data_IF_949501854831
#
_entry.id   IF_949501854831
#
_cell.length_a   1.000
_cell.length_b   1.000
_cell.length_c   1.000
_cell.angle_alpha   90.00
_cell.angle_beta   90.00
_cell.angle_gamma   90.00
#
_symmetry.space_group_name_H-M   'P 1'
#
loop_
_entity.id
_entity.type
_entity.pdbx_description
1 polymer ?
#
# COMPACT_ATOMS: atom_id res chain seq x y z
N UNK A 1 8.06 2.76 -25.74
CA UNK A 1 7.67 2.70 -24.34
C UNK A 1 8.86 2.89 -23.47
N UNK A 2 8.50 4.56 -22.87
CA UNK A 2 8.95 4.42 -22.05
C UNK A 2 9.07 3.97 -20.65
N UNK A 3 10.04 3.24 -20.00
CA UNK A 3 9.33 3.18 -18.74
C UNK A 3 9.97 4.15 -17.75
N UNK A 4 9.25 4.34 -16.74
CA UNK A 4 9.83 4.88 -15.42
C UNK A 4 10.74 4.62 -14.38
N UNK A 5 12.17 5.18 -14.92
CA UNK A 5 13.19 4.97 -14.11
C UNK A 5 12.91 5.72 -12.32
N UNK A 6 13.26 5.11 -12.25
CA UNK A 6 13.03 5.25 -10.33
C UNK A 6 14.45 5.34 -9.57
N UNK A 7 14.81 6.10 -9.05
CA UNK A 7 16.18 6.28 -8.28
C UNK A 7 15.59 6.07 -6.96
N UNK A 8 15.76 5.10 -6.15
CA UNK A 8 15.48 4.75 -4.75
C UNK A 8 17.29 4.94 -3.67
N UNK A 9 16.87 5.96 -3.44
CA UNK A 9 18.01 6.12 -1.58
C UNK A 9 17.36 5.73 -0.75
N UNK A 10 18.64 5.03 -0.10
CA UNK A 10 18.43 4.61 1.33
C UNK A 10 19.65 6.03 2.00
N UNK A 11 18.65 6.80 2.68
CA UNK A 11 19.45 8.61 3.50
C UNK A 11 20.28 7.66 4.74
N UNK A 12 21.16 8.36 4.81
CA UNK A 12 22.22 8.18 6.13
C UNK A 12 21.62 8.50 7.52
N UNK A 13 21.24 7.69 8.28
CA UNK A 13 20.72 7.77 9.39
C UNK A 13 22.14 7.91 10.32
N UNK A 14 22.08 9.45 10.56
CA UNK A 14 23.51 10.22 11.03
C UNK A 14 24.68 10.36 10.23
N UNK A 15 24.46 11.10 9.08
CA UNK A 15 25.76 11.18 8.86
C UNK A 15 26.33 13.03 9.84
N UNK A 16 27.00 12.51 11.04
CA UNK A 16 27.38 13.91 11.89
C UNK A 16 28.96 13.81 11.24
N UNK A 17 29.70 14.22 10.95
CA UNK A 17 30.80 15.04 10.43
C UNK A 17 31.88 14.67 11.84
N UNK A 18 31.70 13.42 12.32
CA UNK A 18 32.33 13.33 13.43
C UNK A 18 33.68 12.80 13.16
N UNK A 19 35.10 13.54 13.26
CA UNK A 19 36.32 12.80 12.98
C UNK A 19 36.47 11.43 13.86
N UNK A 20 37.21 10.16 13.06
CA UNK A 20 37.37 9.08 13.97
C UNK A 20 37.84 9.46 15.19
N UNK A 21 36.95 8.61 16.14
CA UNK A 21 36.79 8.60 17.58
C UNK A 21 38.27 8.37 17.96
N UNK A 22 39.44 8.90 17.45
CA UNK A 22 40.66 9.03 17.83
C UNK A 22 41.65 8.50 19.17
N UNK A 23 40.96 7.82 20.11
CA UNK A 23 41.00 7.89 21.33
C UNK A 23 39.89 7.61 22.41
N UNK A 24 38.82 7.82 21.71
CA UNK A 24 37.70 7.66 22.65
C UNK A 24 36.81 6.21 22.55
N UNK A 25 37.04 5.69 21.09
CA UNK A 25 36.33 4.16 20.90
C UNK A 25 37.23 3.30 21.69
N UNK A 26 36.91 2.57 22.22
CA UNK A 26 36.78 1.38 23.06
C UNK A 26 36.85 0.01 22.69
N UNK A 27 35.82 -0.06 21.75
CA UNK A 27 35.44 -0.74 20.56
C UNK A 27 35.38 -0.88 19.42
N UNK A 28 35.38 -2.13 18.51
CA UNK A 28 35.45 -1.86 17.09
C UNK A 28 34.26 -1.25 16.75
N UNK A 29 32.74 -2.07 17.59
CA UNK A 29 31.87 -1.26 16.94
C UNK A 29 31.40 0.01 16.92
N UNK A 30 31.47 0.25 18.47
CA UNK A 30 31.72 1.83 18.60
C UNK A 30 32.55 2.62 17.54
N UNK A 31 33.65 2.20 16.83
CA UNK A 31 34.45 3.17 16.42
C UNK A 31 33.86 3.09 14.78
N UNK A 32 33.12 1.50 14.28
CA UNK A 32 32.64 1.66 13.32
C UNK A 32 31.32 2.45 13.21
N UNK A 33 31.04 3.03 13.92
CA UNK A 33 29.89 3.82 14.36
C UNK A 33 29.89 5.19 14.30
N UNK A 34 31.24 5.42 14.52
CA UNK A 34 31.73 6.66 14.79
C UNK A 34 31.69 7.85 13.25
N UNK A 35 31.70 6.96 12.24
CA UNK A 35 31.54 7.35 11.01
C UNK A 35 31.97 6.42 9.65
N UNK A 36 31.48 6.52 8.63
CA UNK A 36 31.51 6.05 7.25
C UNK A 36 33.24 6.03 6.92
N UNK A 37 33.93 6.65 7.32
CA UNK A 37 35.53 6.48 6.91
C UNK A 37 36.39 5.65 8.02
N UNK A 38 35.79 5.26 9.06
CA UNK A 38 36.51 4.87 10.01
C UNK A 38 37.14 3.34 10.03
N UNK A 39 37.94 3.03 10.52
CA UNK A 39 38.57 1.73 10.66
C UNK A 39 39.49 1.23 11.88
N UNK A 40 38.58 0.02 11.77
CA UNK A 40 39.73 -0.63 13.55
C UNK A 40 40.37 -1.61 13.06
N UNK A 41 41.44 -1.48 13.96
CA UNK A 41 42.87 -2.25 13.98
C UNK A 41 42.53 -3.03 15.13
N UNK A 42 42.29 -4.62 14.70
CA UNK A 42 42.59 -5.78 15.77
C UNK A 42 44.03 -6.19 16.36
N UNK A 43 44.78 -5.77 15.90
CA UNK A 43 46.29 -5.73 16.08
C UNK A 43 46.43 -5.71 17.67
N UNK A 44 47.47 -6.33 18.51
CA UNK A 44 47.05 -6.03 19.89
C UNK A 44 48.44 -5.66 20.83
N UNK A 45 49.74 -6.30 20.05
CA UNK A 45 50.83 -6.21 20.54
C UNK A 45 51.55 -4.44 20.44
N UNK A 46 51.16 -3.43 19.35
CA UNK A 46 51.78 -2.73 19.40
C UNK A 46 51.02 -1.38 19.51
N UNK A 47 49.32 -1.39 19.89
CA UNK A 47 48.52 0.18 19.79
C UNK A 47 47.87 -0.26 21.16
N UNK A 48 48.03 0.92 21.87
CA UNK A 48 47.05 1.07 22.96
C UNK A 48 45.91 0.85 22.76
N UNK A 49 44.49 1.12 23.45
CA UNK A 49 43.14 0.52 23.17
C UNK A 49 42.86 1.74 22.43
N UNK A 50 43.29 2.72 22.52
CA UNK A 50 42.25 4.48 21.92
C UNK A 50 42.92 4.71 20.42
N UNK A 51 44.15 3.76 20.06
CA UNK A 51 44.77 3.92 18.90
C UNK A 51 44.45 3.06 17.60
N UNK A 52 43.35 1.94 18.45
CA UNK A 52 42.98 1.50 17.33
C UNK A 52 41.39 1.19 16.46
N UNK A 53 41.29 2.85 16.86
CA UNK A 53 40.28 3.47 15.79
C UNK A 53 40.95 4.85 15.08
N UNK A 54 40.66 5.08 13.80
CA UNK A 54 41.23 6.01 13.34
C UNK A 54 40.50 5.63 11.68
N UNK A 55 41.46 6.37 10.38
CA UNK A 55 40.83 6.15 9.15
C UNK A 55 41.37 5.02 8.34
N UNK A 56 41.75 4.80 7.65
CA UNK A 56 42.60 3.73 6.87
C UNK A 56 43.76 4.31 6.71
N UNK A 57 44.40 5.45 6.26
CA UNK A 57 45.48 6.10 6.13
C UNK A 57 46.38 5.91 7.49
N UNK A 58 45.49 6.43 8.33
CA UNK A 58 45.64 6.89 9.80
C UNK A 58 45.85 5.57 10.75
N UNK A 59 45.77 4.48 10.59
CA UNK A 59 45.72 2.84 10.87
C UNK A 59 47.50 2.45 10.26
N UNK A 60 47.14 2.79 9.06
CA UNK A 60 48.60 2.39 7.78
C UNK A 60 49.81 2.91 8.70
N UNK A 61 49.55 4.36 8.80
CA UNK A 61 50.77 5.11 9.32
C UNK A 61 51.02 4.41 10.66
N UNK A 62 50.16 4.24 11.39
CA UNK A 62 50.46 3.22 12.61
C UNK A 62 50.94 2.25 12.93
N UNK A 63 51.23 1.62 11.78
CA UNK A 63 51.98 0.34 11.39
C UNK A 63 50.96 -0.87 11.46
N UNK A 64 49.64 -0.57 11.34
CA UNK A 64 48.51 -1.67 11.36
C UNK A 64 48.36 -2.05 9.88
N UNK A 65 48.96 -3.51 9.62
CA UNK A 65 48.75 -4.58 8.63
C UNK A 65 47.44 -4.88 8.20
N UNK A 66 47.40 -4.76 6.92
CA UNK A 66 45.89 -4.79 6.25
C UNK A 66 45.44 -5.63 7.09
N UNK A 67 45.57 -7.18 7.09
CA UNK A 67 44.62 -8.20 7.52
C UNK A 67 44.29 -7.79 8.67
N UNK A 68 44.60 -7.10 9.71
CA UNK A 68 44.39 -6.51 10.94
C UNK A 68 43.37 -5.44 10.72
N UNK A 69 42.78 -4.79 9.85
CA UNK A 69 42.08 -4.10 9.52
C UNK A 69 41.14 -4.43 9.39
N UNK A 70 39.89 -3.94 10.38
CA UNK A 70 38.13 -4.10 10.06
C UNK A 70 37.90 -3.07 9.10
N UNK A 71 36.83 -3.09 8.14
CA UNK A 71 36.73 -1.87 7.64
C UNK A 71 35.61 -2.54 6.39
N UNK A 72 34.22 -2.45 7.42
CA UNK A 72 33.02 -3.61 6.43
C UNK A 72 32.83 -2.27 5.21
N UNK A 73 32.76 -2.88 4.41
CA UNK A 73 32.81 -1.73 2.85
C UNK A 73 31.02 -1.70 2.57
N UNK A 74 30.09 -1.27 2.07
CA UNK A 74 29.07 -1.28 1.39
C UNK A 74 28.95 -2.20 0.26
N UNK A 75 28.56 -3.24 0.34
CA UNK A 75 28.07 -4.18 -1.17
C UNK A 75 26.71 -3.91 -1.23
N UNK A 76 26.35 -4.04 -2.84
CA UNK A 76 24.83 -4.13 -3.27
C UNK A 76 25.40 -5.48 -4.52
N UNK A 77 24.22 -6.28 -4.44
CA UNK A 77 24.32 -7.92 -4.84
C UNK A 77 23.11 -7.67 -5.59
N UNK A 78 23.07 -7.90 -7.21
CA UNK A 78 21.82 -8.45 -7.66
C UNK A 78 21.31 -9.76 -7.74
N UNK A 79 20.03 -10.40 -7.38
CA UNK A 79 19.69 -11.55 -6.97
C UNK A 79 18.67 -11.90 -7.64
N UNK A 80 18.11 -11.13 -8.42
CA UNK A 80 16.84 -11.21 -9.69
C UNK A 80 16.80 -10.01 -10.50
N UNK A 81 17.08 -10.62 -11.41
CA UNK A 81 16.78 -8.78 -12.74
C UNK A 81 16.62 -9.22 -13.94
N UNK A 82 15.17 -10.11 -13.68
CA UNK A 82 14.50 -10.09 -15.22
C UNK A 82 14.04 -9.29 -16.13
N UNK A 83 14.64 -8.48 -17.20
CA UNK A 83 13.99 -7.74 -18.11
C UNK A 83 12.82 -7.18 -17.77
N UNK A 84 12.39 -6.28 -18.16
CA UNK A 84 10.88 -5.69 -18.05
C UNK A 84 10.01 -6.19 -19.69
N UNK A 85 8.89 -6.67 -19.10
CA UNK A 85 8.03 -7.12 -20.04
C UNK A 85 8.18 -8.75 -20.73
N UNK A 86 9.45 -9.43 -20.22
CA UNK A 86 9.60 -10.34 -21.02
C UNK A 86 8.95 -11.67 -20.89
N UNK A 87 8.25 -12.43 -21.43
CA UNK A 87 7.57 -13.41 -21.74
C UNK A 87 6.34 -13.72 -22.85
N UNK A 88 6.81 -14.42 -23.45
CA UNK A 88 5.59 -14.88 -24.93
C UNK A 88 4.67 -15.51 -23.83
N UNK A 89 4.42 -16.04 -22.48
CA UNK A 89 3.67 -16.99 -21.80
C UNK A 89 3.18 -16.03 -20.76
N UNK A 90 1.68 -15.77 -20.65
CA UNK A 90 1.28 -14.71 -20.00
C UNK A 90 0.94 -14.83 -18.12
N UNK A 91 2.36 -15.76 -17.48
CA UNK A 91 2.01 -15.81 -16.37
C UNK A 91 3.22 -15.15 -15.08
N UNK A 92 4.04 -14.80 -16.19
CA UNK A 92 5.43 -14.31 -15.53
C UNK A 92 6.06 -13.00 -16.20
N UNK A 93 5.09 -11.99 -16.59
CA UNK A 93 5.71 -10.54 -16.89
C UNK A 93 6.20 -9.97 -15.86
N UNK A 94 7.34 -9.73 -15.69
CA UNK A 94 8.00 -8.78 -14.42
C UNK A 94 7.48 -7.14 -15.07
N UNK A 95 7.14 -6.29 -14.15
CA UNK A 95 7.00 -4.71 -14.25
C UNK A 95 7.67 -4.10 -13.35
N UNK A 96 8.35 -4.66 -13.03
CA UNK A 96 9.90 -4.40 -12.11
C UNK A 96 11.05 -5.06 -12.18
N UNK A 97 12.27 -4.15 -12.37
CA UNK A 97 13.43 -4.72 -12.36
C UNK A 97 14.50 -3.80 -11.55
N UNK A 98 14.97 -4.25 -10.89
CA UNK A 98 15.26 -5.65 -10.16
C UNK A 98 14.63 -6.07 -9.59
N UNK A 99 13.85 -6.98 -9.29
CA UNK A 99 12.87 -8.32 -8.61
C UNK A 99 13.64 -8.43 -6.95
N UNK A 100 14.99 -8.07 -6.80
CA UNK A 100 15.52 -8.65 -5.95
C UNK A 100 17.15 -8.20 -5.65
N UNK A 101 17.20 -7.78 -4.59
CA UNK A 101 18.87 -6.84 -4.35
C UNK A 101 19.38 -7.24 -2.89
N UNK A 102 20.47 -7.97 -2.72
CA UNK A 102 20.94 -8.08 -1.40
C UNK A 102 21.83 -6.82 -0.59
N UNK A 103 21.78 -5.76 -0.34
CA UNK A 103 22.49 -4.64 0.38
C UNK A 103 23.06 -5.18 1.69
N UNK A 104 24.64 -5.06 2.15
CA UNK A 104 25.15 -4.79 3.07
C UNK A 104 25.73 -3.23 3.33
N UNK A 105 25.06 -2.75 4.08
CA UNK A 105 25.19 -1.38 4.08
C UNK A 105 26.02 -0.56 5.65
N UNK A 106 26.85 -0.06 5.38
CA UNK A 106 27.74 0.49 6.44
C UNK A 106 27.22 1.78 7.09
N UNK A 107 27.26 1.53 8.67
CA UNK A 107 26.22 2.70 8.97
C UNK A 107 26.89 4.26 8.45
N UNK A 108 26.36 5.28 8.55
CA UNK A 108 26.54 6.36 7.79
C UNK A 108 26.62 6.50 5.92
N UNK A 109 27.17 5.36 5.30
CA UNK A 109 26.92 5.21 4.24
C UNK A 109 25.92 4.55 2.92
N UNK A 110 25.71 6.33 2.04
CA UNK A 110 24.07 6.20 1.29
C UNK A 110 24.49 4.98 0.31
N UNK A 111 23.33 4.68 0.11
CA UNK A 111 23.40 3.87 -1.41
C UNK A 111 22.61 4.20 -2.37
N UNK A 112 22.83 4.67 -3.60
CA UNK A 112 21.73 4.61 -4.80
C UNK A 112 21.86 3.37 -5.62
N UNK A 113 20.31 2.91 -5.50
CA UNK A 113 20.04 2.05 -6.73
C UNK A 113 18.78 1.98 -7.60
N UNK A 114 19.09 1.38 -8.81
CA UNK A 114 17.97 2.21 -9.63
C UNK A 114 16.92 1.03 -9.91
N UNK A 115 15.95 1.72 -9.76
CA UNK A 115 14.47 0.63 -10.22
C UNK A 115 13.86 1.16 -11.45
N UNK A 116 13.45 0.05 -12.35
CA UNK A 116 12.94 0.74 -13.64
C UNK A 116 11.33 -0.40 -13.41
N UNK A 117 10.54 0.76 -13.83
CA UNK A 117 9.03 0.14 -13.61
C UNK A 117 8.36 0.54 -14.98
N UNK A 118 7.33 -0.31 -15.46
CA UNK A 118 6.97 -0.14 -16.63
C UNK A 118 5.38 -0.76 -16.48
N UNK A 119 4.61 0.47 -16.67
CA UNK A 119 3.01 -0.53 -16.87
C UNK A 119 3.03 -0.99 -17.80
N UNK A 120 2.28 -2.13 -17.65
CA UNK A 120 1.73 -2.88 -18.44
C UNK A 120 0.35 -2.33 -19.13
N UNK A 121 0.53 -2.92 -20.43
CA UNK A 121 -0.62 -1.98 -21.46
C UNK A 121 -2.08 -3.03 -21.16
N UNK A 122 -1.76 -4.25 -20.99
CA UNK A 122 -2.91 -5.24 -20.72
C UNK A 122 -3.08 -5.62 -19.36
N UNK A 123 -3.67 -5.19 -18.52
CA UNK A 123 -3.63 -5.30 -17.30
C UNK A 123 -4.93 -5.53 -16.35
N UNK A 124 -5.32 -6.19 -15.11
CA UNK A 124 -6.90 -7.14 -14.75
C UNK A 124 -7.19 -5.58 -14.22
N UNK A 125 -8.36 -5.22 -13.96
CA UNK A 125 -8.85 -4.01 -13.37
C UNK A 125 -10.02 -5.00 -12.72
N UNK A 126 -10.65 -4.81 -11.06
CA UNK A 126 -10.99 -4.81 -10.44
C UNK A 126 -11.92 -3.79 -9.89
N UNK A 127 -13.05 -3.30 -10.33
CA UNK A 127 -13.81 -2.38 -9.83
C UNK A 127 -14.90 -2.38 -8.64
N UNK A 128 -15.10 -1.89 -7.48
CA UNK A 128 -15.86 -1.95 -7.02
C UNK A 128 -16.50 -1.26 -6.28
N UNK A 129 -17.94 -0.82 -7.04
CA UNK A 129 -18.55 0.18 -6.49
C UNK A 129 -19.05 0.41 -5.62
N UNK A 130 -18.75 1.54 -4.88
CA UNK A 130 -19.42 1.49 -3.36
C UNK A 130 -20.54 2.85 -3.31
N UNK A 131 -21.42 2.70 -3.10
CA UNK A 131 -22.65 3.76 -3.33
C UNK A 131 -23.82 4.08 -2.08
N UNK A 132 -23.69 5.41 -1.95
CA UNK A 132 -24.54 5.85 -0.72
C UNK A 132 -25.82 5.61 -0.95
N UNK A 133 -26.53 4.96 -0.27
CA UNK A 133 -28.61 5.01 -1.04
C UNK A 133 -29.08 5.90 0.34
N UNK A 134 -28.51 6.92 0.95
CA UNK A 134 -29.40 7.68 1.58
C UNK A 134 -30.32 8.47 0.59
N UNK A 135 -31.44 8.81 1.31
CA UNK A 135 -32.53 9.47 0.42
C UNK A 135 -31.98 10.84 -0.88
N UNK A 136 -31.05 11.24 -0.80
CA UNK A 136 -30.56 12.10 -1.77
C UNK A 136 -29.74 10.84 -2.78
N UNK A 137 -29.98 10.13 -2.95
CA UNK A 137 -29.25 9.23 -3.31
C UNK A 137 -30.49 8.44 -5.09
N UNK A 138 -31.80 9.45 -4.59
CA UNK A 138 -32.49 8.61 -5.49
C UNK A 138 -32.74 9.15 -6.98
N UNK A 139 -32.35 10.17 -7.27
CA UNK A 139 -32.19 10.44 -8.62
C UNK A 139 -31.03 9.72 -9.00
N UNK A 140 -29.99 9.93 -8.70
CA UNK A 140 -28.56 8.74 -9.10
C UNK A 140 -28.85 7.23 -9.20
N UNK A 141 -29.37 6.93 -8.73
CA UNK A 141 -29.49 5.68 -8.61
C UNK A 141 -30.10 5.07 -9.92
N UNK A 142 -31.50 5.84 -10.47
CA UNK A 142 -31.98 6.26 -11.95
C UNK A 142 -30.87 6.39 -12.90
N UNK A 143 -29.75 7.39 -12.39
CA UNK A 143 -28.87 7.23 -13.76
C UNK A 143 -27.91 6.29 -13.85
N UNK A 144 -27.53 5.23 -12.54
CA UNK A 144 -26.38 4.18 -12.64
C UNK A 144 -27.44 3.22 -13.69
N UNK A 145 -28.27 3.07 -13.63
CA UNK A 145 -28.87 1.58 -14.26
C UNK A 145 -28.41 1.19 -15.05
N UNK A 146 -27.72 2.09 -15.73
CA UNK A 146 -27.08 1.07 -17.23
C UNK A 146 -25.68 1.17 -17.09
N UNK A 147 -25.02 1.88 -15.64
CA UNK A 147 -23.81 2.11 -15.49
C UNK A 147 -22.68 1.16 -16.19
N UNK A 148 -23.22 0.02 -15.83
CA UNK A 148 -22.41 -1.41 -15.80
C UNK A 148 -22.07 -1.89 -17.33
N UNK A 149 -22.78 -1.53 -18.04
CA UNK A 149 -22.87 -1.86 -19.68
C UNK A 149 -22.02 -0.47 -19.88
N UNK A 150 -22.44 0.67 -19.81
CA UNK A 150 -21.44 1.80 -20.44
C UNK A 150 -20.15 1.60 -19.78
N UNK A 151 -19.77 1.63 -18.33
CA UNK A 151 -18.68 1.77 -17.88
C UNK A 151 -17.60 0.37 -18.61
N UNK A 152 -18.30 -0.80 -18.82
CA UNK A 152 -17.63 -2.10 -19.06
C UNK A 152 -17.20 -1.92 -20.88
N UNK A 153 -18.27 -1.00 -21.29
CA UNK A 153 -18.00 -0.49 -23.02
C UNK A 153 -16.67 0.05 -22.87
N UNK A 154 -16.36 0.92 -22.26
CA UNK A 154 -15.57 1.92 -22.21
C UNK A 154 -14.01 1.35 -21.95
N UNK A 155 -14.00 0.47 -20.56
CA UNK A 155 -13.37 -0.40 -19.88
C UNK A 155 -12.64 -1.17 -20.91
N UNK A 156 -13.60 -2.29 -22.05
CA UNK A 156 -13.05 -2.97 -22.73
C UNK A 156 -12.33 -2.38 -23.76
N UNK A 157 -11.92 -0.77 -23.98
CA UNK A 157 -10.81 -0.39 -25.08
C UNK A 157 -9.51 -0.69 -23.83
N UNK A 158 -9.53 -0.64 -22.40
CA UNK A 158 -8.20 -0.46 -22.37
C UNK A 158 -7.75 -1.79 -21.44
N UNK A 159 -8.36 -2.61 -21.41
CA UNK A 159 -8.29 -3.98 -20.56
C UNK A 159 -8.97 -5.02 -20.71
N UNK A 160 -8.78 -6.24 -21.34
CA UNK A 160 -9.21 -7.36 -21.71
C UNK A 160 -9.88 -8.26 -20.34
N UNK A 161 -9.65 -8.03 -19.29
CA UNK A 161 -10.02 -8.38 -17.62
C UNK A 161 -10.83 -6.93 -17.00
N UNK A 162 -12.00 -7.12 -17.19
CA UNK A 162 -12.28 -6.12 -16.07
C UNK A 162 -13.41 -7.18 -15.78
N UNK A 163 -13.63 -6.84 -14.08
CA UNK A 163 -14.62 -7.50 -13.29
C UNK A 163 -15.26 -5.87 -12.60
N UNK A 164 -16.47 -6.18 -12.33
CA UNK A 164 -17.54 -5.08 -11.60
C UNK A 164 -17.76 -5.74 -10.29
N UNK A 165 -18.29 -4.67 -9.12
CA UNK A 165 -18.95 -5.20 -7.97
C UNK A 165 -19.45 -4.43 -7.21
N UNK A 166 -20.53 -4.89 -6.56
CA UNK A 166 -21.11 -3.73 -6.23
C UNK A 166 -21.62 -3.70 -4.48
N UNK A 167 -21.81 -2.49 -3.78
CA UNK A 167 -21.71 -2.62 -2.36
C UNK A 167 -22.36 -1.14 -1.86
N UNK A 168 -23.28 -0.77 -0.76
CA UNK A 168 -24.29 -0.17 -0.99
C UNK A 168 -23.65 0.02 1.23
N UNK A 169 -24.14 1.76 1.47
CA UNK A 169 -24.38 2.34 2.69
C UNK A 169 -24.91 2.65 2.71
N UNK A 170 -25.86 3.11 4.13
CA UNK A 170 -26.48 4.46 4.84
C UNK A 170 -25.60 4.94 6.01
N UNK A 171 -26.17 4.55 7.05
CA UNK A 171 -25.92 4.74 8.50
C UNK A 171 -26.07 3.94 9.80
N UNK A 172 -25.25 3.92 10.52
CA UNK A 172 -25.57 2.83 11.43
C UNK A 172 -26.71 3.05 11.85
N UNK A 173 -27.44 1.80 12.37
CA UNK A 173 -28.77 1.56 12.32
C UNK A 173 -28.75 2.35 14.21
N UNK A 174 -28.79 2.93 14.53
CA UNK A 174 -28.91 3.16 16.31
C UNK A 174 -28.62 4.70 16.20
N UNK A 175 -29.12 4.81 17.82
CA UNK A 175 -29.14 6.54 18.08
C UNK A 175 -28.27 6.92 18.25
N UNK A 176 -28.10 8.34 17.94
CA UNK A 176 -28.82 9.23 17.28
C UNK A 176 -29.00 9.52 15.91
N UNK A 177 -28.39 8.42 15.09
CA UNK A 177 -28.79 8.37 13.66
C UNK A 177 -29.70 8.63 13.06
N UNK A 178 -30.48 7.66 13.32
CA UNK A 178 -31.55 6.89 13.05
C UNK A 178 -33.15 7.30 14.72
N UNK A 179 -34.11 7.42 13.26
CA UNK A 179 -35.24 7.15 15.06
C UNK A 179 -35.74 6.08 15.05
N UNK A 180 -35.74 5.54 16.73
CA UNK A 180 -35.95 4.04 16.50
C UNK A 180 -37.72 3.55 16.86
N UNK A 181 -38.78 4.84 16.62
CA UNK A 181 -40.08 4.62 16.83
C UNK A 181 -40.40 3.44 16.04
N UNK A 182 -41.70 2.38 16.25
CA UNK A 182 -41.54 1.33 15.13
C UNK A 182 -42.00 1.80 13.81
N UNK A 183 -42.62 2.38 13.52
CA UNK A 183 -43.36 3.44 12.02
C UNK A 183 -42.02 4.00 11.69
N UNK A 184 -40.55 4.21 12.22
CA UNK A 184 -39.67 4.90 11.37
C UNK A 184 -38.85 3.65 11.34
N UNK A 185 -38.64 2.86 12.01
CA UNK A 185 -37.12 1.39 11.80
C UNK A 185 -38.16 0.98 10.69
N UNK A 186 -39.53 0.87 10.47
CA UNK A 186 -40.17 0.17 9.27
C UNK A 186 -40.11 0.89 8.08
N UNK A 187 -40.37 2.10 7.95
CA UNK A 187 -40.35 3.52 6.81
C UNK A 187 -39.86 4.86 7.35
N UNK A 188 -38.11 4.86 7.25
CA UNK A 188 -37.71 5.83 8.22
C UNK A 188 -37.91 7.23 6.86
N UNK A 189 -39.03 7.07 5.65
CA UNK A 189 -38.79 8.03 4.72
C UNK A 189 -39.92 8.36 4.82
N UNK A 190 -41.06 7.91 5.92
CA UNK A 190 -42.57 8.32 5.97
C UNK A 190 -42.67 9.94 6.30
N UNK A 191 -42.07 10.30 6.85
CA UNK A 191 -41.76 11.99 7.08
C UNK A 191 -42.65 12.59 5.97
N UNK A 192 -41.81 12.38 4.73
CA UNK A 192 -41.92 12.97 3.25
C UNK A 192 -43.16 11.86 2.24
N UNK A 193 -43.84 11.10 2.78
CA UNK A 193 -44.85 10.67 2.29
C UNK A 193 -44.38 9.02 1.28
N UNK A 194 -43.26 8.73 1.62
CA UNK A 194 -42.53 7.79 0.54
C UNK A 194 -42.27 6.55 1.04
N UNK A 195 -41.50 5.32 0.40
CA UNK A 195 -41.53 4.33 1.18
C UNK A 195 -40.61 3.74 0.48
N UNK A 196 -39.39 4.08 1.91
CA UNK A 196 -38.06 3.24 1.17
C UNK A 196 -37.39 1.88 2.27
N UNK A 197 -36.07 2.08 2.65
CA UNK A 197 -35.79 0.54 2.69
C UNK A 197 -35.65 1.19 4.47
N UNK A 198 -35.26 -0.04 5.94
CA UNK A 198 -35.01 0.87 6.61
C UNK A 198 -33.68 0.68 6.91
N UNK A 199 -32.58 1.74 7.48
CA UNK A 199 -31.41 2.02 7.23
C UNK A 199 -31.02 0.90 8.07
N UNK A 200 -29.52 0.87 7.61
CA UNK A 200 -28.59 -0.34 7.50
C UNK A 200 -26.87 0.84 7.45
N UNK A 201 -26.28 0.12 7.99
CA UNK A 201 -24.66 0.50 7.48
C UNK A 201 -24.25 0.15 6.59
N UNK A 202 -23.56 -1.11 6.34
CA UNK A 202 -22.95 -1.29 4.89
C UNK A 202 -23.34 -2.93 4.62
N UNK A 203 -23.80 -2.77 2.89
CA UNK A 203 -24.16 -4.15 2.89
C UNK A 203 -23.30 -4.50 1.23
N UNK A 204 -22.22 -5.51 1.22
CA UNK A 204 -22.24 -6.45 0.49
C UNK A 204 -23.29 -6.99 -0.69
N UNK A 205 -23.12 -6.69 -1.57
CA UNK A 205 -24.19 -7.08 -2.79
C UNK A 205 -24.20 -7.88 -3.42
N UNK A 206 -22.98 -7.38 -4.40
CA UNK A 206 -22.67 -8.11 -5.93
C UNK A 206 -20.79 -8.23 -5.62
N UNK A 207 -20.75 -9.38 -5.30
CA UNK A 207 -19.35 -9.86 -5.97
C UNK A 207 -18.74 -9.69 -7.11
N UNK A 208 -17.06 -8.99 -6.91
CA UNK A 208 -16.20 -8.70 -8.78
C UNK A 208 -16.71 -9.93 -9.71
N UNK A 209 -17.47 -9.52 -10.24
CA UNK A 209 -17.20 -10.72 -11.33
C UNK A 209 -17.70 -9.70 -12.95
N UNK A 210 -17.33 -10.28 -14.10
CA UNK A 210 -17.12 -10.28 -15.61
C UNK A 210 -18.60 -9.96 -16.23
N UNK A 211 -19.59 -10.43 -15.60
CA UNK A 211 -20.79 -10.15 -15.72
C UNK A 211 -21.79 -9.01 -15.77
N UNK A 212 -21.61 -8.43 -16.74
CA UNK A 212 -22.09 -6.77 -16.61
C UNK A 212 -23.28 -6.69 -16.44
N UNK A 213 -24.32 -8.16 -16.70
CA UNK A 213 -25.94 -7.95 -16.53
C UNK A 213 -26.07 -7.94 -15.54
N UNK A 214 -25.53 -8.70 -14.79
CA UNK A 214 -25.72 -8.84 -13.55
C UNK A 214 -25.70 -7.50 -12.17
N UNK A 215 -24.47 -6.94 -12.95
CA UNK A 215 -24.70 -5.66 -12.02
C UNK A 215 -25.66 -4.63 -12.91
N UNK A 216 -26.00 -4.59 -14.01
CA UNK A 216 -27.32 -4.09 -14.10
C UNK A 216 -28.32 -3.95 -13.65
N UNK A 217 -29.07 -5.38 -13.41
CA UNK A 217 -30.00 -6.41 -12.57
C UNK A 217 -29.86 -5.87 -11.30
N UNK A 218 -28.86 -5.90 -10.67
CA UNK A 218 -28.70 -5.84 -9.08
C UNK A 218 -28.86 -4.11 -9.04
N UNK A 219 -28.29 -2.96 -9.44
CA UNK A 219 -28.55 -1.94 -9.11
C UNK A 219 -29.95 -1.31 -9.52
N UNK A 220 -31.00 -2.00 -10.51
CA UNK A 220 -32.62 -2.13 -10.67
C UNK A 220 -32.96 -2.24 -9.55
N UNK A 221 -32.65 -3.23 -8.99
CA UNK A 221 -33.38 -3.70 -7.68
C UNK A 221 -33.33 -2.83 -6.55
N UNK A 222 -31.91 -1.77 -6.41
CA UNK A 222 -32.02 -1.56 -5.20
C UNK A 222 -32.91 -0.47 -4.82
N UNK A 223 -32.99 -0.22 -3.79
CA UNK A 223 -33.96 0.95 -3.42
C UNK A 223 -33.01 2.06 -2.53
N UNK A 224 -33.65 3.35 -1.86
CA UNK A 224 -32.77 4.15 -1.21
C UNK A 224 -33.14 3.76 -0.02
N UNK A 225 -32.86 4.17 1.40
CA UNK A 225 -33.04 4.56 2.61
C UNK A 225 -32.85 6.08 3.09
N UNK A 226 -33.04 6.16 4.59
CA UNK A 226 -33.15 7.37 5.40
C UNK A 226 -32.13 7.55 6.73
N UNK A 227 -31.77 8.85 6.78
CA UNK A 227 -31.37 8.67 8.52
C UNK A 227 -31.48 9.88 8.88
N UNK A 228 -31.05 10.74 10.00
CA UNK A 228 -31.33 11.75 10.50
C UNK A 228 -30.71 13.00 9.89
N UNK A 229 -28.97 12.72 9.71
CA UNK A 229 -28.16 13.62 9.82
C UNK A 229 -27.70 13.39 8.70
N UNK A 230 -26.56 14.21 8.30
CA UNK A 230 -26.28 14.74 6.72
C UNK A 230 -24.90 13.80 6.40
N UNK A 231 -23.90 13.87 7.53
CA UNK A 231 -22.59 12.58 7.52
C UNK A 231 -23.13 11.24 7.48
N UNK A 232 -22.91 10.91 6.64
CA UNK A 232 -23.20 9.19 6.12
C UNK A 232 -22.10 8.54 7.01
N UNK A 233 -22.16 7.04 7.34
CA UNK A 233 -21.29 5.81 7.56
C UNK A 233 -20.00 5.62 6.03
N UNK A 234 -19.83 6.52 5.21
CA UNK A 234 -19.51 5.42 4.07
C UNK A 234 -17.36 5.18 4.40
N UNK A 235 -17.18 5.70 5.75
CA UNK A 235 -15.82 5.03 6.10
C UNK A 235 -15.52 4.00 6.31
N UNK A 236 -17.00 3.40 7.41
CA UNK A 236 -17.16 1.84 7.80
C UNK A 236 -17.13 1.09 6.38
N UNK A 237 -17.96 1.56 5.40
CA UNK A 237 -18.09 1.17 4.23
C UNK A 237 -16.76 0.63 3.62
N UNK A 238 -15.96 1.66 3.57
CA UNK A 238 -14.71 1.79 3.06
C UNK A 238 -13.85 0.62 3.85
N UNK A 239 -14.13 0.65 4.66
CA UNK A 239 -13.01 -0.49 5.42
C UNK A 239 -13.58 -1.61 5.62
N UNK A 240 -14.62 -2.19 5.47
CA UNK A 240 -15.28 -3.11 4.87
C UNK A 240 -15.44 -3.82 3.94
N UNK A 241 -15.29 -2.96 3.25
CA UNK A 241 -15.14 -3.65 1.26
C UNK A 241 -13.42 -3.56 1.38
N UNK A 242 -12.65 -2.83 1.79
CA UNK A 242 -10.64 -3.01 1.85
C UNK A 242 -10.61 -4.77 2.43
N UNK A 243 -11.11 -4.64 3.91
CA UNK A 243 -10.72 -5.99 4.34
C UNK A 243 -11.52 -7.19 3.97
N UNK A 244 -12.75 -7.03 3.39
CA UNK A 244 -13.56 -8.31 3.44
C UNK A 244 -12.73 -8.58 1.97
N UNK A 245 -11.87 -9.70 2.00
CA UNK A 245 -11.28 -10.47 0.59
C UNK A 245 -12.56 -11.20 -0.10
N UNK A 246 -12.07 -11.92 -1.23
CA UNK A 246 -13.30 -12.46 -2.20
C UNK A 246 -13.26 -14.12 -1.51
N UNK A 247 -13.04 -14.03 -0.25
CA UNK A 247 -13.65 -15.22 -0.02
C UNK A 247 -14.11 -15.70 1.51
N UNK A 248 -14.64 -14.62 2.30
CA UNK A 248 -15.39 -14.58 3.03
C UNK A 248 -16.88 -14.22 3.31
N UNK A 249 -17.66 -15.22 3.33
CA UNK A 249 -19.29 -14.67 3.12
C UNK A 249 -19.34 -14.42 4.50
N UNK A 250 -18.57 -14.01 5.47
CA UNK A 250 -18.44 -13.57 6.89
C UNK A 250 -17.68 -12.38 6.95
N UNK A 251 -18.00 -11.23 6.44
CA UNK A 251 -17.82 -9.82 6.80
C UNK A 251 -19.07 -9.39 7.88
N UNK A 252 -19.06 -9.19 8.85
CA UNK A 252 -19.74 -8.43 9.40
C UNK A 252 -20.65 -7.54 8.91
N UNK A 253 -21.75 -7.58 8.54
CA UNK A 253 -22.71 -6.52 9.26
C UNK A 253 -22.70 -6.73 10.73
N UNK A 254 -22.45 -5.63 11.07
CA UNK A 254 -21.93 -5.37 12.11
C UNK A 254 -23.50 -4.55 12.95
N UNK A 255 -24.42 -5.98 13.00
CA UNK A 255 -25.66 -5.50 14.08
C UNK A 255 -25.26 -5.22 15.05
N UNK A 256 -24.97 -4.57 15.45
CA UNK A 256 -24.87 -3.58 17.10
C UNK A 256 -26.49 -3.04 16.88
#
# INVERSE_FOLDING_TARGET
>A
TNGDIFTKSFPSLLAQHRTCSAGRALACDECLQSGPQCAWCNFTDSFTVGDRCGTLEELRLRGCAREFVQFPVTTSKLLGNEPLGQNTNSSNTSYISPQRMALRLRPGMPVTFQIKVQQPGDHPVDMYYLMDLSASMVDDLQMITNLGSTLSKEMASLTSKFRLGFGSFVEKPVLPFIKITPEELANPCRSVDSVCLPTFGYRHILPLTSSTNKFNEIISQQRVSANNENPECGFDAIMQAAVCGVRSATCCCVNS
#
